data_IF_461931047156
#
_entry.id   IF_461931047156
#
_cell.length_a   1.000
_cell.length_b   1.000
_cell.length_c   1.000
_cell.angle_alpha   90.00
_cell.angle_beta   90.00
_cell.angle_gamma   90.00
#
_symmetry.space_group_name_H-M   'P 1'
#
loop_
_entity.id
_entity.type
_entity.pdbx_description
1 polymer ?
#
# COMPACT_ATOMS: atom_id res chain seq x y z
N UNK A 1 3.59 -19.11 -1.65
CA UNK A 1 3.87 -18.11 -1.51
C UNK A 1 4.10 -16.51 -3.21
N UNK A 2 3.03 -16.41 -2.96
CA UNK A 2 2.73 -15.70 -4.15
C UNK A 2 4.11 -14.32 -4.56
N UNK A 3 4.79 -14.42 -5.97
CA UNK A 3 5.61 -13.39 -6.33
C UNK A 3 4.78 -11.80 -6.42
N UNK A 4 5.81 -10.75 -6.45
CA UNK A 4 5.36 -9.63 -7.06
C UNK A 4 5.00 -9.69 -8.61
N UNK A 5 5.87 -10.50 -9.42
CA UNK A 5 5.46 -11.00 -10.36
C UNK A 5 3.59 -11.63 -10.62
N UNK A 6 3.52 -12.81 -9.83
CA UNK A 6 2.11 -13.26 -9.40
C UNK A 6 0.67 -12.35 -9.24
N UNK A 7 1.49 -10.63 -8.18
CA UNK A 7 0.23 -9.53 -8.25
C UNK A 7 0.09 -8.93 -9.48
N UNK A 8 1.11 -8.85 -9.96
CA UNK A 8 1.36 -7.96 -11.25
C UNK A 8 0.56 -8.53 -12.43
N UNK A 9 0.41 -9.95 -12.42
CA UNK A 9 0.30 -10.44 -13.80
C UNK A 9 -1.88 -10.64 -13.44
N UNK A 10 -1.95 -10.68 -11.82
CA UNK A 10 -3.21 -10.70 -11.22
C UNK A 10 -3.77 -9.18 -11.74
N UNK A 11 -3.17 -8.74 -11.37
CA UNK A 11 -4.10 -7.09 -11.73
C UNK A 11 -3.74 -6.44 -13.03
N UNK A 12 -2.99 -7.39 -13.82
CA UNK A 12 -3.14 -7.12 -15.36
C UNK A 12 -4.42 -7.88 -15.81
N UNK A 13 -4.79 -9.26 -15.60
CA UNK A 13 -5.50 -9.89 -15.48
C UNK A 13 -7.06 -8.93 -15.39
N UNK A 14 -6.95 -7.87 -13.86
CA UNK A 14 -8.26 -7.42 -13.65
C UNK A 14 -8.29 -5.99 -14.69
N UNK A 15 -7.46 -5.56 -15.77
CA UNK A 15 -7.62 -4.63 -16.51
C UNK A 15 -6.47 -2.98 -16.07
N UNK A 16 -5.76 -3.30 -15.28
CA UNK A 16 -4.79 -1.86 -14.22
C UNK A 16 -3.25 -2.35 -15.03
N UNK A 17 -3.75 -1.54 -15.70
CA UNK A 17 -2.46 -1.07 -16.66
C UNK A 17 -1.50 -0.21 -15.85
N UNK A 18 -0.29 -0.77 -14.86
CA UNK A 18 0.25 0.14 -13.66
C UNK A 18 1.87 0.52 -13.60
N UNK A 19 1.93 2.04 -14.39
CA UNK A 19 3.61 2.08 -14.66
C UNK A 19 4.43 1.49 -13.16
N UNK A 20 5.96 1.18 -13.82
CA UNK A 20 6.62 0.51 -12.95
C UNK A 20 7.13 1.04 -12.07
N UNK A 21 6.72 2.66 -11.76
CA UNK A 21 7.32 3.23 -10.77
C UNK A 21 6.63 3.93 -9.43
N UNK A 22 5.54 3.64 -9.57
CA UNK A 22 4.32 3.77 -7.99
C UNK A 22 3.64 2.86 -7.70
N UNK A 23 4.36 1.51 -7.82
CA UNK A 23 4.00 0.02 -6.85
C UNK A 23 4.95 -0.19 -6.00
N UNK A 24 4.88 0.53 -4.49
CA UNK A 24 5.65 -0.11 -3.54
C UNK A 24 4.35 -0.85 -3.07
N UNK A 25 2.48 -0.49 -3.42
CA UNK A 25 1.56 -1.66 -2.98
C UNK A 25 0.80 -1.40 -3.79
N UNK A 26 -0.49 -2.16 -3.47
CA UNK A 26 -1.83 -2.20 -3.96
C UNK A 26 -3.14 -2.19 -3.62
N UNK A 27 -4.00 -1.80 -3.10
CA UNK A 27 -5.37 -2.31 -2.67
C UNK A 27 -6.12 -2.72 -3.84
N UNK A 28 -6.39 -4.06 -3.64
CA UNK A 28 -7.34 -4.82 -4.45
C UNK A 28 -8.63 -4.96 -3.61
N UNK A 29 -9.63 -3.95 -3.93
CA UNK A 29 -10.91 -3.45 -2.80
C UNK A 29 -11.96 -4.85 -3.08
N UNK A 30 -12.00 -5.22 -4.49
CA UNK A 30 -13.01 -6.64 -4.71
C UNK A 30 -12.30 -7.97 -3.45
N UNK A 31 -11.29 -7.80 -3.85
CA UNK A 31 -10.57 -9.39 -3.19
C UNK A 31 -10.33 -8.82 -1.39
N UNK A 32 -10.65 -8.04 -0.98
CA UNK A 32 -9.97 -7.01 0.20
C UNK A 32 -8.49 -7.51 0.57
N UNK A 33 -8.08 -7.60 -0.38
CA UNK A 33 -6.03 -7.63 0.02
C UNK A 33 -5.63 -6.34 -0.65
N UNK A 34 -4.73 -5.93 0.25
CA UNK A 34 -3.76 -5.23 0.15
C UNK A 34 -2.04 -6.06 -0.20
N UNK A 35 -1.57 -5.37 -1.16
CA UNK A 35 -0.37 -6.44 -1.48
C UNK A 35 1.11 -5.37 -1.51
N UNK A 36 1.98 -5.28 -1.00
CA UNK A 36 2.86 -4.65 -0.77
C UNK A 36 4.18 -5.12 -1.36
N UNK A 37 5.02 -4.75 -1.92
CA UNK A 37 6.47 -4.95 -2.16
C UNK A 37 7.37 -5.49 -1.53
N UNK A 38 7.69 -6.78 -1.70
CA UNK A 38 8.88 -7.11 -0.70
C UNK A 38 10.24 -6.24 -0.65
N UNK A 39 10.93 -6.25 0.69
CA UNK A 39 12.04 -6.09 1.11
C UNK A 39 12.23 -4.17 1.59
N UNK A 40 10.44 -3.87 1.39
CA UNK A 40 10.46 -2.44 1.70
C UNK A 40 10.72 -1.69 3.45
N UNK A 41 11.86 -1.39 3.44
CA UNK A 41 12.22 -0.64 4.97
C UNK A 41 10.71 -0.27 6.15
N UNK A 42 11.32 -1.04 7.03
CA UNK A 42 9.90 -0.49 7.86
C UNK A 42 9.27 0.54 7.98
N UNK A 43 9.66 1.34 7.82
CA UNK A 43 8.61 2.68 8.06
C UNK A 43 7.97 3.26 7.25
N UNK A 44 8.77 3.06 5.77
CA UNK A 44 8.39 3.22 4.42
C UNK A 44 7.39 2.18 4.44
N UNK A 45 7.52 0.40 4.72
CA UNK A 45 6.36 -0.49 4.79
C UNK A 45 5.34 0.38 5.59
N UNK A 46 4.62 0.93 6.47
CA UNK A 46 3.68 1.10 7.10
C UNK A 46 3.24 2.36 6.24
N UNK A 47 4.23 3.62 5.81
CA UNK A 47 3.35 4.48 5.20
C UNK A 47 2.45 3.87 3.71
N UNK A 48 3.11 3.29 2.90
CA UNK A 48 2.58 1.99 2.64
C UNK A 48 1.80 1.56 2.55
N UNK A 49 1.54 0.67 3.44
CA UNK A 49 0.27 0.13 3.96
C UNK A 49 -1.15 0.69 4.82
N UNK A 50 -0.76 2.14 5.44
CA UNK A 50 -1.48 3.21 5.62
C UNK A 50 -1.93 3.69 4.22
N UNK A 51 -1.11 3.57 3.53
CA UNK A 51 -1.98 4.60 2.25
C UNK A 51 -2.89 3.50 1.72
N UNK A 52 -2.76 2.09 0.92
CA UNK A 52 -3.47 1.06 0.64
C UNK A 52 -4.81 0.99 1.26
N UNK A 53 -4.86 0.64 2.97
CA UNK A 53 -5.62 0.73 3.71
C UNK A 53 -6.68 1.76 4.15
N UNK A 54 -6.07 3.19 3.52
CA UNK A 54 -7.34 4.68 3.37
C UNK A 54 -7.93 4.17 1.94
N UNK A 55 -7.16 3.50 0.81
CA UNK A 55 -7.95 3.52 -0.73
C UNK A 55 -8.79 2.32 -0.01
N UNK A 56 -8.67 1.03 0.52
CA UNK A 56 -10.03 0.46 1.05
C UNK A 56 -10.70 0.79 2.17
N UNK A 57 -10.59 1.98 2.54
CA UNK A 57 -11.70 2.45 3.69
C UNK A 57 -12.64 3.12 2.69
N UNK A 58 -11.78 4.31 1.99
CA UNK A 58 -12.54 5.87 1.00
C UNK A 58 -12.25 5.54 -0.35
N UNK A 59 -12.66 4.94 -1.15
CA UNK A 59 -12.54 4.96 -2.65
C UNK A 59 -12.51 6.34 -2.92
N UNK A 60 -13.28 7.53 -2.99
CA UNK A 60 -13.28 8.52 -3.14
C UNK A 60 -12.42 9.38 -2.94
N UNK A 61 -11.73 9.16 -1.56
CA UNK A 61 -10.46 10.08 -1.25
C UNK A 61 -9.69 10.42 -1.86
N UNK A 62 -9.28 11.70 -2.29
CA UNK A 62 -8.22 12.13 -3.13
C UNK A 62 -6.87 11.43 -3.05
N UNK A 63 -6.17 11.62 -3.53
CA UNK A 63 -4.88 10.42 -3.84
C UNK A 63 -3.70 11.74 -2.97
N UNK A 64 -3.93 13.20 -3.44
CA UNK A 64 -3.20 14.02 -2.09
C UNK A 64 -3.65 13.68 -0.34
N UNK A 65 -5.04 13.61 -0.33
CA UNK A 65 -5.42 13.28 1.24
C UNK A 65 -5.06 12.16 1.63
N UNK A 66 -5.04 11.09 0.96
CA UNK A 66 -4.41 9.67 1.12
C UNK A 66 -3.09 9.91 1.52
N UNK A 67 -2.06 10.65 0.59
CA UNK A 67 -0.58 10.31 0.81
C UNK A 67 0.20 11.03 2.15
N UNK A 68 -0.74 12.59 2.06
CA UNK A 68 -0.98 13.36 3.15
C UNK A 68 -1.12 12.32 4.73
N UNK A 69 -1.84 12.16 4.62
CA UNK A 69 -2.68 11.00 5.91
C UNK A 69 -1.83 9.93 6.45
N UNK A 70 -1.10 8.60 5.32
CA UNK A 70 -0.83 7.92 5.41
C UNK A 70 0.32 8.16 6.03
N UNK A 71 1.42 9.17 5.10
CA UNK A 71 2.58 9.54 5.78
C UNK A 71 2.54 10.26 7.81
N UNK A 72 1.20 10.98 7.62
CA UNK A 72 1.09 11.96 8.85
C UNK A 72 1.26 10.38 10.36
N UNK A 73 0.44 9.56 9.72
CA UNK A 73 -0.41 8.52 10.59
C UNK A 73 0.92 7.53 10.52
N UNK A 74 1.95 7.30 9.55
CA UNK A 74 3.25 6.39 9.95
C UNK A 74 4.23 7.16 10.63
N UNK A 75 4.34 8.65 10.87
CA UNK A 75 5.36 9.55 11.75
C UNK A 75 4.60 9.18 12.65
N UNK A 76 3.41 9.26 13.27
CA UNK A 76 2.90 9.40 14.30
C UNK A 76 2.99 8.17 14.75
N UNK A 77 2.90 6.90 14.63
CA UNK A 77 2.91 5.61 15.09
C UNK A 77 4.54 5.44 15.30
N UNK A 78 5.33 5.75 14.39
CA UNK A 78 6.85 5.60 14.73
C UNK A 78 7.26 6.15 16.12
N UNK A 79 6.22 7.23 16.65
CA UNK A 79 7.02 8.14 17.20
C UNK A 79 6.31 7.35 18.67
N UNK A 80 5.19 6.79 18.82
CA UNK A 80 4.68 5.86 19.13
C UNK A 80 5.13 4.68 19.61
N UNK A 81 6.07 4.56 19.20
CA UNK A 81 7.22 3.26 19.66
C UNK A 81 6.58 2.00 18.13
N UNK A 82 5.22 2.27 17.31
CA UNK A 82 5.33 1.10 16.53
C UNK A 82 6.47 0.99 15.55
N UNK A 83 7.10 -0.29 15.91
CA UNK A 83 7.88 -0.44 14.82
C UNK A 83 7.87 -1.88 13.46
N UNK A 84 6.82 -2.13 13.57
CA UNK A 84 6.35 -2.99 12.46
C UNK A 84 6.60 -4.36 12.84
N UNK A 85 6.05 -5.22 13.00
CA UNK A 85 6.54 -7.27 13.63
C UNK A 85 7.10 -7.09 11.93
N UNK A 86 8.58 -7.97 12.37
CA UNK A 86 9.38 -8.61 11.52
C UNK A 86 8.39 -9.75 10.55
#
# INVERSE_FOLDING_TARGET
METVEDVREETRRHGYDMPKDELDGICLHRERLILLEDGLERAHRLEILLHELLHAYDADMTERRVRVLARTLARAAWRLGYRGRT
#
